data_IF_205801915129
#
_entry.id   IF_205801915129
#
_cell.length_a   1.000
_cell.length_b   1.000
_cell.length_c   1.000
_cell.angle_alpha   90.00
_cell.angle_beta   90.00
_cell.angle_gamma   90.00
#
_symmetry.space_group_name_H-M   'P 1'
#
loop_
_entity.id
_entity.type
_entity.pdbx_description
1 polymer ?
#
# COMPACT_ATOMS: atom_id res chain seq x y z
N UNK A 1 -5.42 8.88 -21.45
CA UNK A 1 -5.37 10.29 -21.25
C UNK A 1 -4.18 10.66 -21.88
N UNK A 2 -3.53 11.07 -20.87
CA UNK A 2 -1.49 11.55 -20.75
C UNK A 2 -0.84 10.80 -21.91
N UNK A 3 -0.98 9.94 -21.98
CA UNK A 3 -0.13 9.40 -23.30
C UNK A 3 -0.40 10.21 -24.52
N UNK A 4 -2.27 10.21 -24.70
CA UNK A 4 -3.14 10.58 -25.66
C UNK A 4 -2.48 12.23 -25.92
N UNK A 5 -2.59 13.07 -24.61
CA UNK A 5 -2.34 14.34 -25.04
C UNK A 5 -0.85 14.70 -25.21
N UNK A 6 0.18 13.70 -25.37
CA UNK A 6 1.68 13.81 -25.58
C UNK A 6 1.81 13.05 -26.91
N UNK A 7 0.93 12.79 -27.86
CA UNK A 7 0.91 12.36 -28.64
C UNK A 7 1.55 10.53 -28.51
N UNK A 8 1.94 10.04 -27.84
CA UNK A 8 2.28 8.66 -27.59
C UNK A 8 1.62 7.74 -28.22
N UNK A 9 0.28 7.89 -28.25
CA UNK A 9 -1.03 7.30 -28.36
C UNK A 9 -2.20 6.75 -27.75
N UNK A 10 -3.28 6.08 -27.99
CA UNK A 10 -4.07 5.54 -27.22
C UNK A 10 -4.40 4.47 -26.87
N UNK A 11 -4.21 4.46 -25.51
CA UNK A 11 -4.47 2.82 -25.03
C UNK A 11 -5.71 3.08 -23.99
N UNK A 12 -6.62 1.97 -24.53
CA UNK A 12 -7.89 1.35 -23.80
C UNK A 12 -7.13 0.57 -22.52
N UNK A 13 -7.08 1.10 -21.25
CA UNK A 13 -7.08 0.28 -20.09
C UNK A 13 -8.02 -0.93 -19.95
N UNK A 14 -7.93 -2.22 -19.93
CA UNK A 14 -8.85 -2.76 -19.20
C UNK A 14 -8.48 -3.22 -17.66
N UNK A 15 -9.43 -3.93 -16.49
CA UNK A 15 -8.89 -3.54 -15.55
C UNK A 15 -9.32 -5.17 -14.35
N UNK A 16 -8.17 -5.27 -13.66
CA UNK A 16 -8.17 -6.78 -12.95
C UNK A 16 -8.59 -6.62 -11.56
N UNK A 17 -9.54 -6.86 -10.69
CA UNK A 17 -9.80 -6.89 -9.47
C UNK A 17 -8.94 -8.40 -8.92
N UNK A 18 -8.49 -7.85 -8.03
CA UNK A 18 -8.15 -9.52 -7.12
C UNK A 18 -8.43 -8.80 -5.70
N UNK A 19 -9.07 -9.74 -4.87
CA UNK A 19 -9.52 -9.68 -3.94
C UNK A 19 -8.54 -10.65 -2.82
N UNK A 20 -8.45 -9.97 -1.37
CA UNK A 20 -7.68 -10.49 -0.37
C UNK A 20 -7.86 -10.81 0.84
N UNK A 21 -7.21 -11.23 1.75
CA UNK A 21 -7.83 -11.78 2.94
C UNK A 21 -6.29 -11.44 3.72
N UNK A 22 -6.33 -10.50 5.08
CA UNK A 22 -5.37 -10.43 5.66
C UNK A 22 -5.38 -10.92 6.91
N UNK A 23 -4.68 -12.04 7.58
CA UNK A 23 -4.14 -12.70 8.79
C UNK A 23 -3.47 -11.97 10.07
N UNK A 24 -4.23 -12.29 11.33
CA UNK A 24 -3.38 -11.99 12.31
C UNK A 24 -1.88 -12.24 12.42
N UNK A 25 -1.19 -11.54 12.94
CA UNK A 25 -0.02 -11.41 13.30
C UNK A 25 0.30 -12.38 14.30
N UNK A 26 -0.11 -13.54 14.82
CA UNK A 26 -0.51 -14.73 15.42
C UNK A 26 0.45 -15.99 15.01
N UNK A 27 -0.41 -16.22 13.86
CA UNK A 27 -0.19 -16.49 12.46
C UNK A 27 1.19 -16.71 11.52
N UNK A 28 1.51 -15.41 11.47
CA UNK A 28 2.42 -15.10 10.84
C UNK A 28 3.91 -15.45 11.24
N UNK A 29 4.46 -15.69 12.78
CA UNK A 29 5.75 -16.85 12.84
C UNK A 29 5.50 -18.26 12.50
N UNK A 30 4.70 -18.79 11.20
CA UNK A 30 4.32 -19.90 11.18
C UNK A 30 4.59 -20.06 9.84
N UNK A 31 5.16 -19.06 9.09
CA UNK A 31 4.91 -18.53 7.44
C UNK A 31 6.26 -17.74 7.25
N UNK A 32 7.64 -18.27 6.97
CA UNK A 32 7.98 -17.87 6.62
C UNK A 32 9.11 -17.04 4.75
N UNK A 33 8.53 -17.85 3.97
CA UNK A 33 7.96 -17.38 2.76
C UNK A 33 7.09 -18.01 1.76
N UNK A 34 6.82 -16.78 0.56
CA UNK A 34 5.60 -16.82 0.01
C UNK A 34 5.31 -18.49 -0.35
N UNK A 35 4.24 -18.98 -0.21
CA UNK A 35 3.79 -20.47 -0.88
C UNK A 35 2.91 -20.27 -2.24
N UNK A 36 2.97 -20.72 -3.21
CA UNK A 36 2.22 -20.65 -4.09
C UNK A 36 1.71 -22.34 -4.59
N UNK A 37 0.86 -21.97 -5.20
CA UNK A 37 0.14 -23.65 -5.91
C UNK A 37 1.06 -23.70 -7.12
N UNK A 38 0.83 -25.23 -7.84
CA UNK A 38 1.94 -25.46 -9.37
C UNK A 38 1.04 -24.19 -9.99
N UNK A 39 1.59 -24.03 -11.22
CA UNK A 39 1.10 -23.32 -11.57
C UNK A 39 -0.32 -24.27 -13.16
N UNK A 40 -1.10 -23.14 -13.31
CA UNK A 40 -2.30 -24.26 -13.91
C UNK A 40 -1.63 -24.48 -15.35
N UNK A 41 -2.48 -25.16 -16.48
CA UNK A 41 -2.37 -25.22 -17.44
C UNK A 41 -1.76 -24.20 -18.57
N UNK A 42 -2.52 -22.58 -18.16
CA UNK A 42 -2.15 -21.40 -19.00
C UNK A 42 -0.86 -20.54 -18.20
N UNK A 43 -0.15 -21.45 -17.14
CA UNK A 43 0.96 -20.66 -16.42
C UNK A 43 0.95 -20.04 -15.27
N UNK A 44 -0.82 -19.39 -15.20
CA UNK A 44 -1.02 -18.68 -14.15
C UNK A 44 -1.22 -19.17 -12.50
N UNK A 45 -0.65 -18.51 -11.61
CA UNK A 45 -0.70 -18.68 -10.28
C UNK A 45 -2.18 -18.66 -9.64
N UNK A 46 -2.24 -19.34 -9.29
CA UNK A 46 -4.01 -19.09 -8.52
C UNK A 46 -3.72 -18.19 -6.74
N UNK A 47 -4.44 -18.67 -6.35
CA UNK A 47 -4.63 -17.62 -4.47
C UNK A 47 -3.60 -18.57 -3.81
N UNK A 48 -1.96 -17.60 -3.44
CA UNK A 48 -1.29 -17.89 -2.27
C UNK A 48 -1.13 -17.62 -1.45
N UNK A 49 -0.57 -17.76 -0.53
CA UNK A 49 -0.06 -16.84 1.16
C UNK A 49 1.11 -16.59 1.13
N UNK A 50 1.16 -14.97 1.18
CA UNK A 50 2.42 -14.14 1.08
C UNK A 50 2.56 -14.17 3.35
N UNK A 51 3.41 -14.02 3.69
CA UNK A 51 4.29 -13.50 4.29
C UNK A 51 4.50 -12.02 4.26
N UNK A 52 3.81 -10.75 5.25
CA UNK A 52 4.31 -9.57 4.97
C UNK A 52 5.16 -9.15 6.06
N UNK A 53 6.22 -8.10 5.55
CA UNK A 53 7.49 -7.86 6.72
C UNK A 53 7.24 -7.37 8.32
N UNK A 54 5.73 -7.07 7.92
CA UNK A 54 5.10 -6.30 9.79
C UNK A 54 4.52 -7.84 10.45
N UNK A 55 4.81 -9.24 9.67
CA UNK A 55 4.17 -10.54 10.29
C UNK A 55 2.58 -10.79 10.07
N UNK A 56 2.06 -10.18 9.36
CA UNK A 56 1.14 -10.67 8.36
C UNK A 56 0.52 -11.52 7.41
N UNK A 57 0.32 -12.57 7.21
CA UNK A 57 0.04 -13.11 6.28
C UNK A 57 -1.22 -12.92 4.84
N UNK A 58 -0.88 -12.59 3.98
CA UNK A 58 -1.79 -12.16 2.83
C UNK A 58 -2.10 -13.57 2.17
N UNK A 59 -3.62 -13.90 1.88
CA UNK A 59 -4.16 -15.25 1.20
C UNK A 59 -4.64 -14.76 0.20
N UNK A 60 -4.53 -14.74 -1.12
CA UNK A 60 -5.06 -13.87 -2.49
C UNK A 60 -3.84 -13.85 -3.34
N UNK A 61 -3.87 -13.31 -4.79
CA UNK A 61 -5.33 -12.63 -4.83
C UNK A 61 -6.33 -13.60 -5.65
N UNK A 62 -7.63 -13.31 -5.76
CA UNK A 62 -8.25 -13.48 -6.80
C UNK A 62 -8.31 -12.93 -8.14
N UNK A 63 -8.64 -13.71 -9.22
CA UNK A 63 -8.50 -12.78 -10.56
C UNK A 63 -9.27 -12.30 -11.26
N UNK A 64 -10.31 -11.47 -11.61
CA UNK A 64 -11.64 -10.79 -12.09
C UNK A 64 -11.12 -9.90 -12.93
N UNK A 65 -11.76 -10.45 -14.47
CA UNK A 65 -11.53 -9.30 -15.77
C UNK A 65 -12.84 -8.36 -15.25
N UNK A 66 -12.87 -7.18 -14.83
CA UNK A 66 -14.17 -6.43 -14.97
C UNK A 66 -14.32 -5.74 -15.83
N UNK A 67 -13.20 -5.37 -16.62
CA UNK A 67 -13.62 -4.83 -17.83
C UNK A 67 -13.21 -3.14 -17.70
N UNK A 68 -14.02 -2.41 -18.35
CA UNK A 68 -14.33 -0.75 -18.12
C UNK A 68 -14.72 -0.16 -16.29
N UNK A 69 -15.41 -1.48 -15.88
CA UNK A 69 -16.20 -1.19 -14.80
C UNK A 69 -14.75 -0.36 -13.00
N UNK A 70 -15.36 -0.09 -12.35
CA UNK A 70 -14.69 -0.01 -11.28
C UNK A 70 -15.15 -0.46 -9.95
N UNK A 71 -14.93 -1.50 -9.58
CA UNK A 71 -15.47 -2.47 -8.81
C UNK A 71 -13.94 -2.26 -7.60
N UNK A 72 -14.89 -2.01 -6.16
CA UNK A 72 -13.95 -2.21 -4.90
C UNK A 72 -14.48 -3.20 -3.45
N UNK A 73 -15.76 -3.50 -4.11
CA UNK A 73 -16.01 -4.54 -3.26
C UNK A 73 -15.94 -5.43 -3.28
N UNK A 74 -15.41 -6.28 -1.86
CA UNK A 74 -15.15 -7.75 -1.72
C UNK A 74 -16.64 -8.27 -1.22
N UNK A 75 -16.16 -9.46 -2.58
CA UNK A 75 -17.67 -10.57 -2.09
C UNK A 75 -17.24 -11.82 -1.25
N UNK A 76 -18.59 -12.00 -1.13
CA UNK A 76 -18.37 -12.66 0.16
C UNK A 76 -18.23 -14.58 -0.42
N UNK A 77 -18.37 -14.82 -1.58
CA UNK A 77 -17.95 -15.60 -2.40
C UNK A 77 -16.53 -15.95 -2.81
N UNK A 78 -15.77 -15.04 -3.20
CA UNK A 78 -13.76 -15.08 -3.26
C UNK A 78 -13.45 -15.14 -2.23
N UNK A 79 -13.98 -14.54 -0.27
CA UNK A 79 -13.46 -14.73 0.51
C UNK A 79 -13.66 -16.20 0.86
N UNK A 80 -14.80 -17.00 0.72
CA UNK A 80 -15.04 -18.21 0.49
C UNK A 80 -13.46 -18.97 -0.49
N UNK A 81 -13.57 -18.52 -1.17
CA UNK A 81 -12.72 -19.16 -2.21
C UNK A 81 -10.95 -19.07 -1.75
N UNK A 82 -10.98 -17.77 -1.32
CA UNK A 82 -9.13 -17.26 -0.90
C UNK A 82 -9.23 -18.78 0.63
N UNK A 83 -10.40 -18.42 1.23
CA UNK A 83 -10.43 -19.62 2.44
C UNK A 83 -9.75 -20.93 2.18
N UNK A 84 -10.64 -21.25 1.14
CA UNK A 84 -10.56 -23.07 0.99
C UNK A 84 -8.99 -23.04 -0.26
N UNK A 85 -9.11 -22.46 -0.91
CA UNK A 85 -7.84 -22.24 -1.60
C UNK A 85 -6.34 -22.24 -0.69
N UNK A 86 -6.50 -20.86 -0.14
CA UNK A 86 -5.17 -20.74 1.04
C UNK A 86 -4.75 -21.63 2.19
N UNK A 87 -6.20 -22.14 2.63
CA UNK A 87 -5.63 -23.35 3.69
C UNK A 87 -5.48 -24.94 3.01
N UNK A 88 -5.47 -25.11 1.76
CA UNK A 88 -4.10 -25.98 0.82
C UNK A 88 -3.32 -25.63 1.24
N UNK A 89 -2.81 -24.62 1.25
CA UNK A 89 -0.91 -24.28 1.04
C UNK A 89 -0.85 -24.00 2.62
N UNK A 90 -1.42 -23.66 3.24
CA UNK A 90 -1.09 -23.47 4.61
C UNK A 90 -2.32 -22.94 5.65
N UNK A 91 -2.40 -24.08 6.36
CA UNK A 91 -3.81 -25.19 7.55
C UNK A 91 -3.71 -23.63 8.51
N UNK A 92 -3.42 -22.53 8.86
CA UNK A 92 -3.90 -21.55 9.75
C UNK A 92 -4.49 -20.48 8.74
N UNK A 93 -5.24 -20.35 7.67
CA UNK A 93 -5.84 -20.12 7.07
C UNK A 93 -7.46 -20.42 7.10
N UNK A 94 -7.89 -19.82 8.68
CA UNK A 94 -9.21 -20.02 9.13
C UNK A 94 -9.80 -18.79 9.68
N UNK A 95 -11.14 -18.91 9.73
CA UNK A 95 -11.68 -17.64 9.65
C UNK A 95 -11.30 -17.00 11.41
N UNK A 96 -11.01 -17.78 12.25
CA UNK A 96 -10.22 -17.34 13.19
C UNK A 96 -9.28 -16.19 14.07
N UNK A 97 -8.85 -16.39 12.76
CA UNK A 97 -7.07 -15.62 12.22
C UNK A 97 -7.67 -13.96 10.78
N UNK A 98 -8.89 -14.05 10.51
CA UNK A 98 -9.53 -13.45 9.29
C UNK A 98 -9.65 -12.31 10.14
N UNK A 99 -8.24 -10.86 9.85
CA UNK A 99 -8.62 -9.14 10.58
C UNK A 99 -9.13 -8.66 9.68
N UNK A 100 -9.24 -8.23 8.72
CA UNK A 100 -9.50 -7.95 7.19
C UNK A 100 -9.65 -8.18 5.96
N UNK A 101 -10.69 -7.54 5.15
CA UNK A 101 -9.94 -8.35 3.77
C UNK A 101 -9.87 -6.84 2.98
N UNK A 102 -9.06 -6.69 1.85
CA UNK A 102 -9.57 -5.66 1.10
C UNK A 102 -9.48 -6.33 -0.74
N UNK A 103 -9.39 -5.00 -1.64
CA UNK A 103 -9.48 -4.96 -2.54
C UNK A 103 -8.57 -4.58 -3.83
N UNK A 104 -7.88 -4.88 -4.45
CA UNK A 104 -7.05 -4.15 -5.60
C UNK A 104 -7.58 -4.40 -7.04
N UNK A 105 -7.40 -3.21 -7.52
CA UNK A 105 -7.48 -3.24 -9.32
C UNK A 105 -6.47 -2.44 -9.76
N UNK A 106 -6.11 -3.49 -10.71
CA UNK A 106 -4.87 -2.49 -11.66
C UNK A 106 -5.47 -2.67 -12.74
N UNK A 107 -4.85 -1.55 -13.80
CA UNK A 107 -5.22 -1.59 -14.72
C UNK A 107 -4.13 -2.56 -16.03
N UNK A 108 -4.80 -3.19 -17.02
CA UNK A 108 -3.94 -4.06 -18.02
C UNK A 108 -4.28 -3.20 -19.25
N UNK A 109 -3.38 -4.12 -20.39
CA UNK A 109 -3.99 -3.39 -21.78
C UNK A 109 -3.44 -4.28 -22.58
N UNK A 110 -4.55 -4.64 -23.05
CA UNK A 110 -4.20 -6.09 -24.11
C UNK A 110 -3.66 -5.91 -25.24
N UNK A 111 -2.92 -6.73 -25.98
CA UNK A 111 -1.47 -6.51 -26.72
C UNK A 111 -2.11 -6.18 -27.97
N UNK A 112 -2.35 -5.17 -29.14
CA UNK A 112 -2.89 -5.22 -30.36
C UNK A 112 -2.38 -6.42 -31.32
N UNK A 113 -1.19 -6.28 -30.80
CA UNK A 113 -0.67 -7.23 -31.91
C UNK A 113 -0.30 -8.75 -31.69
N UNK A 114 -1.13 -9.42 -30.60
CA UNK A 114 -1.49 -10.64 -30.46
C UNK A 114 -1.95 -10.94 -28.74
N UNK A 115 -1.89 -12.26 -28.83
CA UNK A 115 -2.77 -13.15 -27.20
C UNK A 115 -2.05 -11.85 -26.22
N UNK A 116 -2.67 -11.77 -25.06
CA UNK A 116 -2.58 -11.22 -23.81
C UNK A 116 -2.28 -9.88 -23.66
N UNK A 117 -1.51 -9.79 -22.67
CA UNK A 117 -0.91 -8.23 -22.01
C UNK A 117 -0.17 -7.39 -22.82
N UNK A 118 -0.17 -6.37 -22.74
CA UNK A 118 0.72 -5.34 -23.47
C UNK A 118 1.97 -5.84 -22.54
N UNK A 119 3.06 -5.86 -22.64
CA UNK A 119 4.22 -5.69 -21.77
C UNK A 119 5.02 -4.11 -21.24
N UNK A 120 5.82 -4.14 -20.12
CA UNK A 120 6.04 -2.62 -19.83
C UNK A 120 6.57 -1.70 -21.01
N UNK A 121 6.15 -0.52 -21.13
CA UNK A 121 6.19 0.27 -22.34
C UNK A 121 7.22 1.77 -21.53
N UNK A 122 8.53 1.84 -22.08
CA UNK A 122 9.22 3.17 -22.11
C UNK A 122 9.36 3.81 -23.29
N UNK A 123 8.42 4.75 -23.29
CA UNK A 123 8.49 5.74 -24.89
C UNK A 123 9.03 7.27 -24.80
N UNK A 124 10.26 7.31 -25.41
CA UNK A 124 10.15 8.78 -25.38
C UNK A 124 9.80 9.55 -27.23
N UNK A 125 9.58 10.49 -27.38
CA UNK A 125 9.40 11.15 -28.61
C UNK A 125 10.32 12.39 -28.89
N UNK A 126 10.90 12.56 -30.07
CA UNK A 126 11.53 13.97 -30.59
C UNK A 126 10.61 15.14 -30.78
N UNK A 127 9.69 14.70 -31.09
CA UNK A 127 8.41 15.74 -30.69
C UNK A 127 7.79 16.23 -29.48
N UNK A 128 8.23 15.81 -28.54
CA UNK A 128 8.20 15.85 -26.66
C UNK A 128 8.85 15.88 -26.43
N UNK A 129 10.20 16.43 -26.83
CA UNK A 129 11.23 16.56 -25.75
C UNK A 129 10.79 16.77 -24.13
N UNK A 130 11.98 16.17 -23.39
CA UNK A 130 11.50 16.18 -22.15
C UNK A 130 10.44 15.55 -21.30
N UNK A 131 10.09 14.31 -22.13
CA UNK A 131 8.88 13.62 -21.59
C UNK A 131 8.91 12.18 -21.81
N UNK A 132 9.04 11.33 -20.83
CA UNK A 132 9.09 9.98 -21.06
C UNK A 132 7.96 9.62 -20.60
N UNK A 133 7.55 8.17 -21.21
CA UNK A 133 5.79 7.72 -21.72
C UNK A 133 5.88 6.37 -20.88
N UNK A 134 5.46 6.02 -19.78
CA UNK A 134 5.37 4.50 -18.93
C UNK A 134 4.22 4.30 -19.36
N UNK A 135 3.90 3.43 -19.69
CA UNK A 135 2.71 2.36 -19.49
C UNK A 135 3.03 0.88 -19.92
N UNK A 136 1.76 0.95 -19.43
CA UNK A 136 1.62 -1.03 -19.33
C UNK A 136 2.49 -1.73 -17.70
N UNK A 137 2.99 -0.46 -17.19
CA UNK A 137 3.94 -0.63 -15.84
C UNK A 137 2.79 -1.52 -14.47
N UNK A 138 2.27 -2.78 -14.46
CA UNK A 138 1.93 -3.70 -13.85
C UNK A 138 2.63 -4.73 -12.95
N UNK A 139 2.07 -5.55 -12.46
CA UNK A 139 3.35 -6.67 -12.02
C UNK A 139 3.94 -7.01 -12.93
N UNK A 140 5.27 -6.86 -12.62
CA UNK A 140 6.19 -7.13 -10.98
C UNK A 140 6.91 -5.52 -11.21
N UNK A 141 5.58 -4.75 -11.68
CA UNK A 141 6.58 -2.67 -11.82
C UNK A 141 6.82 -2.50 -10.59
N UNK A 142 6.72 -2.79 -9.41
CA UNK A 142 6.81 -2.43 -8.18
C UNK A 142 8.48 -2.78 -7.94
N UNK A 143 8.84 -3.97 -8.18
CA UNK A 143 10.00 -4.42 -7.95
C UNK A 143 10.90 -4.44 -9.06
N UNK A 144 10.30 -4.14 -10.27
CA UNK A 144 11.19 -3.69 -11.01
C UNK A 144 11.31 -2.03 -11.19
N UNK A 145 11.01 -1.82 -10.18
CA UNK A 145 10.84 0.71 -9.99
C UNK A 145 12.35 0.48 -10.30
N UNK A 146 13.25 0.15 -9.55
CA UNK A 146 14.77 0.46 -9.44
C UNK A 146 15.17 0.51 -11.00
N UNK A 147 15.30 -0.46 -11.80
CA UNK A 147 15.39 -0.49 -13.29
C UNK A 147 15.17 0.14 -14.38
N UNK A 148 13.92 0.47 -14.00
CA UNK A 148 12.99 1.30 -14.95
C UNK A 148 13.58 2.64 -14.64
N UNK A 149 13.81 2.97 -13.13
CA UNK A 149 13.94 4.56 -12.82
C UNK A 149 15.34 4.78 -13.51
N UNK A 150 16.19 3.86 -13.53
CA UNK A 150 17.68 4.03 -14.34
C UNK A 150 17.28 4.07 -15.91
N UNK A 151 16.57 3.40 -16.06
CA UNK A 151 16.43 3.35 -17.70
C UNK A 151 15.81 4.97 -17.95
N UNK A 152 14.54 5.41 -17.61
CA UNK A 152 14.00 6.80 -17.39
C UNK A 152 15.10 7.58 -17.57
N UNK A 153 16.12 7.40 -16.46
CA UNK A 153 17.37 8.71 -16.46
C UNK A 153 17.66 8.44 -17.46
N UNK A 154 18.53 7.49 -18.31
CA UNK A 154 19.41 7.10 -19.23
C UNK A 154 18.50 7.88 -20.27
N UNK A 155 17.21 7.69 -20.25
CA UNK A 155 16.73 8.42 -21.82
C UNK A 155 16.50 10.10 -21.54
N UNK A 156 16.66 10.42 -20.32
CA UNK A 156 16.92 12.07 -19.86
C UNK A 156 18.18 12.37 -20.37
N UNK A 157 18.96 11.93 -19.78
CA UNK A 157 20.39 11.86 -20.36
C UNK A 157 20.67 12.37 -21.62
N UNK A 158 19.87 11.42 -22.34
CA UNK A 158 19.93 11.39 -24.13
C UNK A 158 19.70 12.11 -24.57
N UNK A 159 18.93 13.46 -24.03
CA UNK A 159 18.38 14.59 -24.05
C UNK A 159 18.97 15.61 -24.09
N UNK A 160 19.16 15.58 -22.37
CA UNK A 160 19.59 16.55 -21.51
C UNK A 160 20.78 16.78 -20.99
N UNK A 161 21.81 17.23 -20.58
CA UNK A 161 23.14 17.43 -19.65
C UNK A 161 22.43 17.74 -18.32
N UNK A 162 22.72 16.53 -18.05
CA UNK A 162 22.34 16.58 -16.35
C UNK A 162 24.08 16.72 -15.30
N UNK A 163 23.60 17.92 -14.84
CA UNK A 163 24.83 18.28 -13.66
C UNK A 163 24.32 17.47 -12.49
N UNK A 164 25.12 16.78 -11.72
CA UNK A 164 24.84 16.68 -10.77
C UNK A 164 24.37 17.67 -9.29
N UNK A 165 23.33 17.59 -8.04
CA UNK A 165 23.61 18.91 -7.46
C UNK A 165 24.17 18.28 -6.25
N UNK A 166 25.32 18.71 -6.03
CA UNK A 166 26.40 18.94 -4.52
C UNK A 166 25.65 18.66 -3.38
N UNK A 167 24.83 19.69 -2.94
CA UNK A 167 23.85 19.58 -1.83
C UNK A 167 22.43 18.23 -1.93
N UNK A 168 22.35 17.90 -2.93
CA UNK A 168 21.27 16.77 -2.66
C UNK A 168 21.33 15.82 -1.67
N UNK A 169 20.55 15.65 -0.43
CA UNK A 169 20.87 15.12 0.72
C UNK A 169 20.11 13.50 0.17
N UNK A 170 20.23 12.35 -0.34
CA UNK A 170 19.70 10.95 -0.75
C UNK A 170 19.26 10.68 0.30
N UNK A 171 19.50 10.94 1.84
CA UNK A 171 19.17 10.36 3.10
C UNK A 171 17.94 10.87 3.74
N UNK A 172 16.54 10.28 3.59
CA UNK A 172 16.02 10.75 4.46
C UNK A 172 15.08 10.10 5.44
N UNK A 173 15.11 10.57 6.78
CA UNK A 173 15.35 10.17 8.42
C UNK A 173 13.84 9.39 8.15
N UNK A 174 13.18 8.35 8.35
CA UNK A 174 12.00 7.48 8.57
C UNK A 174 11.55 7.92 10.03
N UNK A 175 10.30 7.33 9.88
CA UNK A 175 9.55 7.47 11.19
C UNK A 175 10.42 6.42 12.37
N UNK A 176 10.61 6.89 13.37
CA UNK A 176 11.06 5.81 14.61
C UNK A 176 10.17 4.70 14.67
N UNK A 177 10.23 3.43 14.60
CA UNK A 177 9.16 2.40 14.81
C UNK A 177 9.66 1.95 16.39
N UNK A 178 9.29 2.19 17.47
CA UNK A 178 9.63 1.68 18.82
C UNK A 178 9.39 0.30 19.23
N UNK A 179 8.12 0.25 19.06
CA UNK A 179 7.95 -1.84 18.61
C UNK A 179 9.18 -2.46 18.60
N UNK A 180 9.90 -2.08 17.44
CA UNK A 180 11.49 -2.60 16.86
C UNK A 180 12.48 -2.39 18.18
N UNK A 181 12.57 -1.94 18.76
CA UNK A 181 13.59 -1.53 19.69
C UNK A 181 13.89 -1.99 20.80
N UNK A 182 15.20 -2.17 21.58
CA UNK A 182 15.25 -2.41 22.49
C UNK A 182 14.39 -1.91 23.48
N UNK A 183 14.58 -2.95 24.80
CA UNK A 183 14.21 -2.18 26.10
C UNK A 183 15.13 -0.98 26.69
N UNK A 184 16.55 -1.24 26.19
CA UNK A 184 17.26 0.40 26.93
C UNK A 184 17.06 1.43 25.91
N UNK A 185 17.02 0.79 23.83
CA UNK A 185 16.83 2.31 22.95
C UNK A 185 15.09 2.67 23.84
N UNK A 186 13.99 2.01 23.97
CA UNK A 186 13.33 2.57 24.09
C UNK A 186 13.01 3.15 25.38
N UNK A 187 13.92 3.47 26.35
CA UNK A 187 14.41 4.09 27.63
C UNK A 187 14.60 4.89 27.20
N UNK A 188 15.61 5.16 26.53
CA UNK A 188 16.28 6.26 26.01
C UNK A 188 15.28 7.15 25.03
N UNK A 189 14.75 6.34 24.12
CA UNK A 189 13.23 7.09 23.37
C UNK A 189 12.74 7.99 24.29
N UNK A 190 12.20 7.09 25.33
CA UNK A 190 10.64 7.90 26.53
C UNK A 190 11.79 9.42 27.20
N UNK A 191 13.28 8.86 27.49
CA UNK A 191 13.95 9.97 28.31
C UNK A 191 13.98 11.72 27.46
N UNK A 192 14.05 11.02 26.26
CA UNK A 192 14.25 12.39 25.29
C UNK A 192 12.97 13.10 24.72
N UNK A 193 11.99 11.94 24.63
CA UNK A 193 10.73 12.88 24.40
C UNK A 193 9.18 12.06 25.06
N UNK A 194 8.71 12.23 25.91
CA UNK A 194 7.46 11.64 27.03
C UNK A 194 6.46 10.83 26.49
N UNK A 195 6.60 11.43 25.17
CA UNK A 195 5.58 10.73 23.90
C UNK A 195 5.59 9.80 23.48
N UNK A 196 6.71 8.96 23.75
CA UNK A 196 6.95 7.74 23.12
C UNK A 196 6.62 6.82 24.46
N UNK A 197 6.58 7.14 26.05
CA UNK A 197 6.11 6.42 26.95
C UNK A 197 4.47 6.26 27.04
N UNK A 198 3.70 6.87 25.84
CA UNK A 198 2.39 6.63 25.57
C UNK A 198 2.20 5.47 24.57
N UNK A 199 1.23 4.84 24.73
CA UNK A 199 0.86 3.56 23.72
C UNK A 199 -0.71 4.15 23.44
N UNK A 200 -0.49 4.47 21.84
CA UNK A 200 -1.57 4.77 21.20
C UNK A 200 -2.55 4.15 20.44
N UNK A 201 -1.56 2.90 19.80
CA UNK A 201 -2.28 2.03 19.28
C UNK A 201 -1.86 0.73 19.95
N UNK A 202 -2.42 -0.36 20.92
CA UNK A 202 -1.99 -1.44 21.64
C UNK A 202 -1.84 -2.61 20.28
N UNK A 203 -2.66 -2.92 19.83
CA UNK A 203 -2.04 -4.14 18.53
C UNK A 203 -1.05 -4.26 17.98
N UNK A 204 -0.14 -2.59 17.63
CA UNK A 204 0.88 -2.70 16.77
C UNK A 204 1.45 -1.67 17.80
N UNK A 205 1.76 -1.79 18.90
CA UNK A 205 2.26 -0.61 19.55
C UNK A 205 3.40 0.44 19.71
N UNK A 206 2.51 1.06 18.35
CA UNK A 206 2.56 2.78 18.21
C UNK A 206 2.34 3.86 19.26
N UNK A 207 3.17 4.81 19.00
CA UNK A 207 3.39 5.54 20.14
C UNK A 207 2.45 6.91 19.75
N UNK A 208 2.58 7.49 20.74
CA UNK A 208 2.24 9.13 20.30
C UNK A 208 3.00 10.02 19.78
N UNK A 209 4.24 9.91 20.09
CA UNK A 209 5.33 10.30 18.90
C UNK A 209 5.45 10.00 17.51
N UNK A 210 5.13 8.66 17.50
CA UNK A 210 5.32 7.95 15.98
C UNK A 210 4.14 8.71 15.56
N UNK A 211 2.60 8.91 16.00
CA UNK A 211 1.76 9.34 15.67
C UNK A 211 1.65 10.81 14.54
N UNK A 212 2.68 11.68 16.05
CA UNK A 212 3.00 13.24 15.81
C UNK A 212 4.22 12.90 14.70
N UNK A 213 5.14 12.21 14.50
CA UNK A 213 5.86 11.93 13.45
C UNK A 213 5.28 12.16 12.18
N UNK A 214 4.25 11.11 12.22
CA UNK A 214 3.90 10.79 10.90
C UNK A 214 3.09 12.43 10.49
N UNK A 215 2.18 13.02 11.55
CA UNK A 215 1.04 14.25 10.81
C UNK A 215 2.34 14.79 10.41
N UNK A 216 3.57 15.12 10.93
CA UNK A 216 4.15 16.62 10.53
C UNK A 216 5.46 16.07 9.58
N UNK A 217 5.71 14.70 8.93
CA UNK A 217 5.65 13.99 8.04
C UNK A 217 5.84 15.26 6.99
N UNK A 218 7.26 15.20 6.14
CA UNK A 218 7.40 16.54 4.75
C UNK A 218 6.37 16.16 3.69
N UNK A 219 5.57 14.93 3.59
CA UNK A 219 4.39 14.21 2.83
C UNK A 219 3.50 15.03 3.32
N UNK A 220 2.87 15.41 4.94
CA UNK A 220 2.07 15.29 5.65
C UNK A 220 0.83 14.35 5.43
N UNK A 221 0.04 13.66 7.30
CA UNK A 221 -0.76 13.33 7.14
C UNK A 221 -2.20 13.49 7.63
N UNK A 222 -2.96 13.84 6.91
CA UNK A 222 -4.20 14.40 7.39
C UNK A 222 -5.35 13.40 7.41
N UNK A 223 -5.32 12.48 7.37
CA UNK A 223 -6.46 11.25 7.28
C UNK A 223 -6.05 9.99 8.11
N UNK A 224 -7.03 9.39 8.45
CA UNK A 224 -6.61 8.13 9.90
C UNK A 224 -5.99 7.08 8.60
N UNK A 225 -6.52 6.67 7.48
CA UNK A 225 -5.58 6.38 6.73
C UNK A 225 -4.39 6.11 6.23
N UNK A 226 -3.96 7.48 5.81
CA UNK A 226 -2.53 7.92 5.54
C UNK A 226 -1.94 7.38 7.25
N UNK A 227 -2.25 7.96 8.43
CA UNK A 227 -1.74 7.90 9.60
C UNK A 227 -1.27 5.60 9.38
N UNK A 228 -2.23 5.35 9.38
CA UNK A 228 -2.34 3.69 8.96
C UNK A 228 -1.15 3.81 8.28
N UNK A 229 -1.11 4.23 7.28
CA UNK A 229 0.24 3.67 6.29
C UNK A 229 1.43 4.28 6.70
N UNK A 230 1.54 5.38 7.10
CA UNK A 230 2.71 5.57 7.67
C UNK A 230 3.35 4.96 9.45
N UNK A 231 2.24 4.60 10.27
CA UNK A 231 2.40 4.07 11.58
C UNK A 231 2.19 2.88 11.62
N UNK A 232 1.00 2.04 10.74
CA UNK A 232 0.41 0.96 11.47
C UNK A 232 -0.68 1.29 12.31
N UNK A 233 -0.84 2.28 12.98
CA UNK A 233 -2.13 2.75 14.06
C UNK A 233 -2.88 2.58 13.20
N UNK A 234 -4.52 1.73 13.81
CA UNK A 234 -5.62 1.29 12.85
C UNK A 234 -5.38 0.06 12.34
N UNK A 235 -4.14 -0.32 12.33
CA UNK A 235 -4.41 -1.96 11.16
C UNK A 235 -4.39 -3.22 12.03
N UNK A 236 -4.24 -3.40 13.12
CA UNK A 236 -3.71 -4.41 14.27
C UNK A 236 -5.31 -4.98 13.78
N UNK A 237 -5.49 -6.28 15.12
CA UNK A 237 -6.66 -6.96 14.80
C UNK A 237 -7.69 -6.64 15.54
N UNK A 238 -8.05 -5.20 16.09
CA UNK A 238 -9.11 -4.42 16.56
C UNK A 238 -9.28 -4.01 15.59
N UNK A 239 -8.82 -3.48 14.24
CA UNK A 239 -8.98 -2.54 13.39
C UNK A 239 -9.21 -1.14 13.62
N UNK A 240 -8.57 -0.65 14.49
CA UNK A 240 -8.82 0.89 15.21
C UNK A 240 -10.20 0.74 16.29
N UNK A 241 -10.40 -0.21 16.88
CA UNK A 241 -11.88 -0.10 17.60
C UNK A 241 -11.10 0.40 19.18
N UNK A 242 -9.91 0.27 19.24
CA UNK A 242 -9.32 1.03 20.76
C UNK A 242 -8.65 2.65 20.00
N UNK A 243 -7.59 2.60 18.95
CA UNK A 243 -7.05 3.47 19.03
C UNK A 243 -7.59 4.90 17.99
N UNK A 244 -8.86 4.62 17.00
CA UNK A 244 -9.06 5.67 15.68
C UNK A 244 -9.35 6.56 16.32
N UNK A 245 -10.52 6.77 17.50
CA UNK A 245 -11.13 8.22 18.34
C UNK A 245 -9.69 8.79 18.58
N UNK A 246 -8.49 7.85 19.19
CA UNK A 246 -7.40 8.66 19.81
C UNK A 246 -6.49 9.26 19.10
N UNK A 247 -6.47 8.83 17.82
CA UNK A 247 -5.79 9.12 16.25
C UNK A 247 -5.87 10.50 16.40
N UNK A 248 -7.56 10.37 15.66
CA UNK A 248 -8.57 11.21 15.42
C UNK A 248 -8.46 12.45 16.33
N UNK A 249 -8.35 12.65 17.00
CA UNK A 249 -8.23 13.85 18.57
C UNK A 249 -7.08 14.10 18.50
N UNK A 250 -5.69 13.15 18.49
CA UNK A 250 -4.10 14.18 18.23
C UNK A 250 -4.14 14.26 16.64
N UNK A 251 -5.16 14.10 15.89
CA UNK A 251 -4.92 14.94 14.26
C UNK A 251 -5.50 16.31 14.29
N UNK A 252 -6.75 16.44 15.08
CA UNK A 252 -7.13 17.39 15.54
C UNK A 252 -6.01 18.21 15.68
N UNK A 253 -6.01 18.19 17.42
CA UNK A 253 -4.90 18.93 17.80
C UNK A 253 -3.51 19.02 16.82
N UNK A 254 -2.88 18.56 16.40
CA UNK A 254 -1.19 18.49 15.42
C UNK A 254 -1.88 19.40 14.43
N UNK A 255 -2.83 19.32 13.78
CA UNK A 255 -2.90 20.04 12.38
C UNK A 255 -3.91 20.86 12.26
N UNK A 256 -4.16 21.35 13.71
CA UNK A 256 -5.40 22.54 13.90
C UNK A 256 -6.65 22.58 13.33
N UNK A 257 -6.88 21.24 12.95
CA UNK A 257 -8.26 21.08 11.73
C UNK A 257 -9.19 20.45 12.97
N UNK A 258 -11.11 20.70 12.77
CA UNK A 258 -12.05 20.21 13.49
C UNK A 258 -12.36 18.51 12.91
N UNK A 259 -12.46 18.19 13.84
CA UNK A 259 -12.93 16.80 13.69
C UNK A 259 -13.79 16.30 12.49
N UNK A 260 -14.25 17.24 12.26
CA UNK A 260 -15.43 17.04 11.10
C UNK A 260 -14.33 17.36 9.77
N UNK A 261 -13.21 17.80 9.43
CA UNK A 261 -12.69 18.00 8.54
C UNK A 261 -11.27 16.72 8.40
N UNK A 262 -11.17 15.82 9.66
CA UNK A 262 -10.63 14.24 9.46
C UNK A 262 -11.41 13.43 8.58
N UNK A 263 -10.76 13.33 7.61
CA UNK A 263 -11.49 12.14 6.97
C UNK A 263 -10.94 10.73 6.93
N UNK A 264 -11.61 9.41 6.66
CA UNK A 264 -10.62 8.10 6.73
C UNK A 264 -9.97 8.36 5.90
N UNK A 265 -9.93 8.44 4.70
CA UNK A 265 -9.44 8.81 3.53
C UNK A 265 -9.17 9.42 2.31
N UNK A 266 -10.59 9.79 2.27
CA UNK A 266 -10.93 10.80 1.17
C UNK A 266 -12.13 11.75 1.03
N UNK A 267 -11.80 12.47 0.19
CA UNK A 267 -13.14 13.63 0.22
C UNK A 267 -15.13 12.78 0.41
N UNK A 268 -15.67 13.16 0.52
CA UNK A 268 -16.39 12.27 1.54
C UNK A 268 -16.34 11.18 2.29
N UNK A 269 -15.48 10.67 2.46
CA UNK A 269 -15.27 9.53 3.67
C UNK A 269 -14.90 10.19 5.11
N UNK A 270 -16.27 10.92 5.38
CA UNK A 270 -16.36 11.77 6.99
C UNK A 270 -16.11 10.75 7.89
N UNK A 271 -15.16 10.94 9.38
CA UNK A 271 -15.33 10.31 9.70
C UNK A 271 -16.47 10.49 11.17
N UNK A 272 -16.32 12.43 11.18
CA UNK A 272 -17.75 12.61 11.74
C UNK A 272 -18.29 13.75 11.11
N UNK A 273 -19.58 14.16 11.68
CA UNK A 273 -20.58 15.09 10.68
C UNK A 273 -20.75 16.09 11.87
N UNK A 274 -20.34 16.27 12.71
CA UNK A 274 -20.64 17.38 13.99
C UNK A 274 -20.88 16.54 15.12
N UNK A 275 -21.18 17.05 16.40
CA UNK A 275 -21.35 16.82 17.57
C UNK A 275 -22.91 16.52 17.80
N UNK A 276 -22.83 15.61 18.85
CA UNK A 276 -24.07 15.22 19.63
C UNK A 276 -24.53 16.34 20.63
N UNK A 277 -25.54 16.66 20.65
CA UNK A 277 -26.22 18.02 21.01
C UNK A 277 -27.12 17.09 22.06
#
# INVERSE_FOLDING_TARGET
QVSQWLGFGAYTPDRVKGEYIILDKRVGKHLSRPVYPTPNEYGAFDVHVTPTIDGNVLVGPTIENIGGRVDYDATQDMINVLGSNGNKLFSYVKRDYYIRNYVGVFPTVKNPDGDGELDFQIQTKKEVPHAVNLVCINSPGLTSALPIARRVVQKVMEQEALTPDPEFNPIRKGIVRFAEKSKEEQAALIAQDPDYGEIFCRCECVTKAEIKQAAHNILGVSTVSGMKYRTRATMGRCQGGYCETRVTALLEEELGKEKTEILLNKKGAYMFVGDVK
#
